data_IF_831538831613
#
_entry.id   IF_831538831613
#
_cell.length_a   1.000
_cell.length_b   1.000
_cell.length_c   1.000
_cell.angle_alpha   90.00
_cell.angle_beta   90.00
_cell.angle_gamma   90.00
#
_symmetry.space_group_name_H-M   'P 1'
#
loop_
_entity.id
_entity.type
_entity.pdbx_description
1 polymer ?
#
# COMPACT_ATOMS: atom_id res chain seq x y z
N UNK A 1 -9.36 13.76 0.98
CA UNK A 1 -8.46 12.81 0.85
C UNK A 1 -8.18 12.49 -0.34
N UNK A 2 -6.88 13.01 -1.00
CA UNK A 2 -6.66 12.34 -2.38
C UNK A 2 -5.45 11.73 -2.68
N UNK A 3 -6.02 10.52 -2.87
CA UNK A 3 -5.38 9.49 -3.14
C UNK A 3 -4.37 9.78 -4.45
N UNK A 4 -3.04 9.55 -4.42
CA UNK A 4 -2.25 9.88 -5.55
C UNK A 4 -0.82 8.95 -5.44
N UNK A 5 -0.50 8.54 -6.41
CA UNK A 5 1.17 8.09 -6.72
C UNK A 5 2.05 7.94 -5.45
N UNK A 6 2.13 9.73 -5.28
CA UNK A 6 3.07 10.27 -4.10
C UNK A 6 3.11 9.51 -2.57
N UNK A 7 1.54 9.46 -2.10
CA UNK A 7 1.04 9.09 -1.33
C UNK A 7 1.36 7.95 -0.78
N UNK A 8 1.41 7.02 -1.77
CA UNK A 8 1.67 5.74 -2.09
C UNK A 8 2.82 4.78 -1.85
N UNK A 9 4.09 5.51 -2.57
CA UNK A 9 4.94 5.76 -2.42
C UNK A 9 5.48 6.24 -1.40
N UNK A 10 5.35 6.86 -0.61
CA UNK A 10 5.95 7.29 0.68
C UNK A 10 5.60 6.39 1.79
N UNK A 11 4.37 5.82 1.27
CA UNK A 11 3.66 4.59 2.17
C UNK A 11 4.67 3.41 2.33
N UNK A 12 4.77 2.74 0.96
CA UNK A 12 5.92 1.85 0.93
C UNK A 12 7.29 2.35 1.41
N UNK A 13 7.45 3.14 1.59
CA UNK A 13 9.28 3.80 1.81
C UNK A 13 8.56 3.50 3.06
N UNK A 14 8.12 4.16 3.96
CA UNK A 14 7.97 4.20 5.61
C UNK A 14 7.83 2.42 5.58
N UNK A 15 7.33 1.71 5.18
CA UNK A 15 7.17 0.29 5.78
C UNK A 15 8.75 -0.68 5.43
N UNK A 16 9.55 0.15 4.24
CA UNK A 16 10.65 -0.19 3.55
C UNK A 16 11.80 0.08 4.78
N UNK A 17 11.78 1.24 5.18
CA UNK A 17 12.84 2.48 6.33
C UNK A 17 12.02 1.50 7.53
N UNK A 18 11.26 0.43 7.70
CA UNK A 18 11.08 0.10 9.27
C UNK A 18 10.19 1.24 9.92
N UNK A 19 10.25 2.32 9.34
CA UNK A 19 9.78 3.35 10.18
C UNK A 19 8.56 3.19 10.50
N UNK A 20 7.03 2.50 10.14
CA UNK A 20 6.00 1.89 10.43
C UNK A 20 6.46 -0.03 10.11
N UNK A 21 5.21 -1.09 11.33
CA UNK A 21 5.08 -2.45 10.89
C UNK A 21 4.18 -2.33 9.80
N UNK A 22 4.03 -3.56 9.21
CA UNK A 22 2.98 -4.13 8.43
C UNK A 22 1.74 -4.01 8.81
N UNK A 23 1.13 -4.30 10.16
CA UNK A 23 0.32 -3.90 10.71
C UNK A 23 -0.36 -1.98 10.36
N UNK A 24 0.82 -1.29 10.38
CA UNK A 24 0.41 0.03 10.65
C UNK A 24 -0.22 0.54 9.23
N UNK A 25 0.89 -0.56 8.06
CA UNK A 25 0.96 0.06 6.71
C UNK A 25 -0.45 -0.44 6.37
N UNK A 26 -0.88 -1.81 6.29
CA UNK A 26 -2.19 -2.58 6.35
C UNK A 26 -3.13 -2.16 6.58
N UNK A 27 -3.04 -1.45 8.11
CA UNK A 27 -4.47 -1.24 8.68
C UNK A 27 -4.55 0.69 7.71
N UNK A 28 -3.68 1.53 7.86
CA UNK A 28 -3.88 2.43 6.75
C UNK A 28 -4.46 2.17 5.29
N UNK A 29 -4.23 1.06 4.77
CA UNK A 29 -4.38 0.92 3.50
C UNK A 29 -5.64 0.39 3.17
N UNK A 30 -6.00 -0.53 4.33
CA UNK A 30 -8.04 -0.54 4.80
C UNK A 30 -8.81 0.81 5.10
N UNK A 31 -8.16 1.50 6.07
CA UNK A 31 -8.32 2.24 5.90
C UNK A 31 -8.70 3.35 4.76
N UNK A 32 -7.82 3.62 3.63
CA UNK A 32 -8.20 3.93 2.04
C UNK A 32 -9.54 2.98 1.35
N UNK A 33 -9.40 2.21 1.61
CA UNK A 33 -10.25 0.85 0.74
C UNK A 33 -12.04 1.19 1.72
N UNK A 34 -11.93 1.07 2.70
CA UNK A 34 -13.20 1.57 3.69
C UNK A 34 -13.79 2.98 2.95
N UNK A 35 -12.77 3.78 2.77
CA UNK A 35 -12.98 5.33 2.25
C UNK A 35 -13.77 4.94 1.26
N UNK A 36 -13.07 4.42 0.45
CA UNK A 36 -13.59 4.34 -1.57
C UNK A 36 -14.65 3.66 -1.26
N UNK A 37 -15.18 2.88 -0.49
CA UNK A 37 -16.35 1.59 -0.75
C UNK A 37 -17.18 2.61 -0.83
N UNK A 38 -17.54 3.88 0.40
CA UNK A 38 -18.33 4.81 0.90
C UNK A 38 -18.22 6.23 -0.22
N UNK A 39 -17.16 5.84 -1.40
CA UNK A 39 -17.26 7.27 -1.71
C UNK A 39 -16.53 8.74 -1.40
N UNK A 40 -15.91 8.25 -0.54
CA UNK A 40 -15.16 9.35 0.13
C UNK A 40 -13.62 9.38 0.19
N UNK A 41 -12.88 8.40 -1.11
CA UNK A 41 -11.82 8.46 -1.76
C UNK A 41 -11.76 9.45 -2.93
N UNK A 42 -11.13 10.57 -2.88
CA UNK A 42 -10.80 11.20 -4.25
C UNK A 42 -9.15 10.93 -4.89
N UNK A 43 -9.72 10.46 -6.17
CA UNK A 43 -8.04 10.30 -6.79
C UNK A 43 -7.63 11.36 -7.79
N UNK A 44 -6.13 11.17 -7.95
CA UNK A 44 -5.61 12.61 -9.01
C UNK A 44 -6.03 11.92 -10.38
N UNK A 45 -6.57 12.68 -11.00
CA UNK A 45 -7.16 12.35 -12.44
C UNK A 45 -5.94 12.19 -13.55
N UNK A 46 -4.58 12.37 -13.24
CA UNK A 46 -3.86 12.54 -14.01
C UNK A 46 -3.13 10.52 -13.57
N UNK A 47 -3.42 10.04 -12.48
CA UNK A 47 -3.26 8.94 -11.84
C UNK A 47 -3.71 7.66 -12.62
N UNK A 48 -3.10 6.62 -13.15
CA UNK A 48 -3.53 5.29 -13.14
C UNK A 48 -4.15 4.17 -11.98
N UNK A 49 -5.71 5.06 -12.11
CA UNK A 49 -6.14 4.44 -11.01
C UNK A 49 -5.70 2.84 -10.61
N UNK A 50 -5.81 2.18 -11.48
CA UNK A 50 -5.43 0.96 -11.22
C UNK A 50 -4.47 0.31 -10.81
N UNK A 51 -3.31 1.05 -11.05
CA UNK A 51 -2.10 1.20 -10.68
C UNK A 51 -2.44 1.13 -9.16
N UNK A 52 -2.96 2.57 -8.51
CA UNK A 52 -3.46 3.12 -7.50
C UNK A 52 -4.26 2.11 -6.58
N UNK A 53 -4.80 1.42 -6.94
CA UNK A 53 -5.69 0.16 -6.55
C UNK A 53 -5.05 -0.85 -6.04
N UNK A 54 -3.92 -1.55 -7.24
CA UNK A 54 -3.66 -2.37 -6.94
C UNK A 54 -2.13 -2.42 -5.78
N UNK A 55 -1.42 -1.34 -5.69
CA UNK A 55 -1.34 -0.67 -4.62
C UNK A 55 -1.44 -0.65 -2.88
N UNK A 56 -2.41 -0.22 -3.30
CA UNK A 56 -3.62 -0.49 -2.14
C UNK A 56 -3.89 -1.73 -1.20
N UNK A 57 -4.58 -2.61 -2.24
CA UNK A 57 -4.81 -4.15 -2.09
C UNK A 57 -3.60 -4.73 -1.54
N UNK A 58 -2.40 -4.71 -2.01
CA UNK A 58 -1.03 -5.01 -1.93
C UNK A 58 -1.10 -4.90 0.04
N UNK A 59 -0.56 -3.51 0.04
CA UNK A 59 -0.64 -2.96 1.49
C UNK A 59 -1.52 -3.47 2.71
N UNK A 60 -2.80 -3.65 2.16
CA UNK A 60 -3.94 -4.27 3.02
C UNK A 60 -3.43 -5.57 3.50
N UNK A 61 -2.85 -6.67 2.43
CA UNK A 61 -2.70 -7.85 2.92
C UNK A 61 -1.49 -7.89 3.51
N UNK A 62 -0.60 -6.88 3.76
CA UNK A 62 0.62 -6.94 4.17
C UNK A 62 0.98 -7.44 5.85
N UNK A 63 -0.05 -7.62 6.37
CA UNK A 63 -0.33 -8.04 8.01
C UNK A 63 -0.39 -9.49 7.86
N UNK A 64 -0.68 -10.36 6.57
CA UNK A 64 -1.75 -11.49 6.89
C UNK A 64 -0.33 -12.44 7.54
N UNK A 65 -0.75 -12.97 8.49
CA UNK A 65 0.16 -13.62 9.22
C UNK A 65 -0.07 -14.94 9.25
N UNK A 66 0.44 -15.98 8.84
CA UNK A 66 0.93 -17.24 8.26
C UNK A 66 1.17 -18.04 9.88
N UNK A 67 2.07 -17.64 10.43
CA UNK A 67 2.12 -18.04 11.62
C UNK A 67 2.66 -17.29 12.41
N UNK A 68 2.89 -17.64 14.02
CA UNK A 68 3.28 -16.30 14.76
C UNK A 68 4.38 -15.62 14.41
N UNK A 69 4.22 -14.49 14.22
CA UNK A 69 5.42 -13.47 13.50
C UNK A 69 5.70 -14.13 12.40
N UNK A 70 5.30 -14.53 11.73
CA UNK A 70 5.38 -14.92 10.34
C UNK A 70 4.46 -14.52 9.54
N UNK A 71 5.69 -13.35 8.60
CA UNK A 71 3.91 -12.39 7.69
C UNK A 71 4.33 -13.23 6.11
N UNK A 72 2.83 -13.31 5.65
CA UNK A 72 2.60 -13.57 4.41
C UNK A 72 3.56 -13.24 3.10
N UNK A 73 3.98 -11.53 3.49
CA UNK A 73 4.66 -10.50 2.90
C UNK A 73 6.05 -9.93 3.65
N UNK A 74 7.38 -10.49 3.23
CA UNK A 74 8.36 -10.18 3.60
C UNK A 74 8.73 -8.72 3.38
N UNK A 75 9.55 -7.94 4.14
CA UNK A 75 10.35 -6.57 3.71
C UNK A 75 10.67 -6.67 2.18
N UNK A 76 11.07 -7.66 1.92
CA UNK A 76 11.85 -8.02 -0.01
C UNK A 76 10.72 -7.99 -0.87
N UNK A 77 9.37 -8.68 -0.86
CA UNK A 77 8.46 -8.45 -1.57
C UNK A 77 7.72 -7.53 -1.26
N UNK A 78 7.62 -6.16 -0.59
CA UNK A 78 7.37 -5.02 -0.25
C UNK A 78 8.36 -4.13 -1.64
N UNK A 79 9.15 -4.33 -1.21
CA UNK A 79 10.52 -4.05 -2.20
C UNK A 79 10.33 -3.92 -3.52
N UNK A 80 10.31 -5.40 -3.90
CA UNK A 80 10.14 -6.37 -5.81
C UNK A 80 8.61 -5.53 -5.77
N UNK A 81 7.76 -5.54 -4.83
CA UNK A 81 6.30 -4.73 -5.01
C UNK A 81 6.46 -3.19 -6.14
N UNK A 82 7.05 -2.78 -5.10
CA UNK A 82 7.60 -1.14 -4.94
C UNK A 82 8.08 -0.55 -6.47
N UNK A 83 9.28 -1.31 -7.01
CA UNK A 83 9.76 -1.80 -7.57
C UNK A 83 8.99 -1.42 -8.84
N UNK A 84 8.33 -2.99 -9.58
CA UNK A 84 7.09 -3.01 -10.08
C UNK A 84 6.07 -2.02 -10.53
N UNK A 85 5.84 -1.55 -9.53
CA UNK A 85 4.39 -0.69 -9.89
C UNK A 85 5.30 1.08 -10.05
N UNK A 86 6.56 1.49 -9.40
CA UNK A 86 6.96 2.72 -9.70
C UNK A 86 8.41 2.94 -10.25
N UNK A 87 9.23 1.89 -10.62
CA UNK A 87 10.50 1.93 -11.12
C UNK A 87 10.76 2.22 -12.69
N UNK A 88 9.19 2.06 -12.94
CA UNK A 88 9.20 2.09 -14.68
C UNK A 88 8.57 3.32 -15.25
N UNK A 89 8.66 4.06 -14.59
CA UNK A 89 7.67 5.74 -14.54
C UNK A 89 9.06 6.55 -14.90
#
# INVERSE_FOLDING_TARGET
MKLNEYLLKEKFLEILNESITFEEGAFWASEMMAKNEIGELEYDSSDDISKLFSALTFLAGLSTEISPRTYLYTIEDVKIEYDQLFSRS
#
